data_IF_978505568032
#
_entry.id   IF_978505568032
#
_cell.length_a   1.000
_cell.length_b   1.000
_cell.length_c   1.000
_cell.angle_alpha   90.00
_cell.angle_beta   90.00
_cell.angle_gamma   90.00
#
_symmetry.space_group_name_H-M   'P 1'
#
loop_
_entity.id
_entity.type
_entity.pdbx_description
1 polymer ?
#
# COMPACT_ATOMS: atom_id res chain seq x y z
N UNK A 1 -1.54 26.23 -28.53
CA UNK A 1 -1.82 24.78 -28.30
C UNK A 1 -2.95 24.59 -27.64
N UNK A 2 -3.45 23.61 -27.23
CA UNK A 2 -4.62 23.29 -26.13
C UNK A 2 -3.74 23.02 -25.13
N UNK A 3 -3.63 23.00 -23.75
CA UNK A 3 -3.16 22.21 -22.91
C UNK A 3 -4.35 20.93 -22.56
N UNK A 4 -3.42 19.71 -23.12
CA UNK A 4 -3.55 18.39 -22.85
C UNK A 4 -3.38 17.63 -21.40
N UNK A 5 -4.02 16.91 -21.03
CA UNK A 5 -3.30 16.16 -19.64
C UNK A 5 -2.01 15.77 -19.69
N UNK A 6 -2.02 15.38 -20.98
CA UNK A 6 -0.26 14.90 -21.30
C UNK A 6 0.91 16.13 -21.29
N UNK A 7 0.26 17.27 -21.91
CA UNK A 7 1.05 18.06 -22.21
C UNK A 7 1.91 18.49 -20.68
N UNK A 8 0.77 18.92 -19.37
CA UNK A 8 0.09 19.25 -18.79
C UNK A 8 1.49 17.92 -17.46
N UNK A 9 1.57 17.10 -17.78
CA UNK A 9 2.82 16.39 -17.15
C UNK A 9 3.95 16.86 -16.74
N UNK A 10 4.20 17.69 -18.12
CA UNK A 10 5.41 18.23 -17.96
C UNK A 10 5.71 19.75 -17.53
N UNK A 11 4.83 20.10 -16.92
CA UNK A 11 5.23 21.97 -16.38
C UNK A 11 5.89 22.15 -15.50
N UNK A 12 6.56 21.15 -14.80
CA UNK A 12 7.66 21.67 -13.81
C UNK A 12 8.96 20.47 -14.08
N UNK A 13 9.38 20.62 -15.36
CA UNK A 13 10.55 19.83 -15.66
C UNK A 13 11.94 19.74 -14.86
N UNK A 14 11.72 20.66 -13.63
CA UNK A 14 12.97 21.09 -12.83
C UNK A 14 12.59 19.72 -11.44
N UNK A 15 11.60 19.87 -11.68
CA UNK A 15 11.30 19.16 -10.31
C UNK A 15 11.64 16.87 -10.56
N UNK A 16 12.57 17.07 -9.32
CA UNK A 16 13.66 15.66 -9.51
C UNK A 16 12.16 14.60 -8.40
N UNK A 17 11.93 13.70 -9.42
CA UNK A 17 10.48 12.89 -9.03
C UNK A 17 11.57 11.80 -8.20
N UNK A 18 10.83 11.31 -7.00
CA UNK A 18 11.58 9.91 -6.43
C UNK A 18 11.82 8.61 -7.09
N UNK A 19 12.23 8.54 -8.29
CA UNK A 19 12.23 7.45 -9.32
C UNK A 19 13.25 6.42 -8.90
N UNK A 20 13.59 6.26 -7.79
CA UNK A 20 13.22 5.24 -7.35
C UNK A 20 12.93 4.27 -6.56
N UNK A 21 11.94 4.75 -6.02
CA UNK A 21 10.21 4.16 -5.56
C UNK A 21 9.93 3.41 -6.91
N UNK A 22 9.54 3.58 -8.53
CA UNK A 22 8.96 3.33 -9.06
C UNK A 22 9.81 2.36 -10.21
N UNK A 23 11.28 2.58 -9.91
CA UNK A 23 12.42 1.60 -10.49
C UNK A 23 12.68 0.14 -9.19
N UNK A 24 12.83 0.42 -8.08
CA UNK A 24 12.59 -0.51 -7.11
C UNK A 24 11.51 -1.53 -6.88
N UNK A 25 10.23 -0.95 -7.27
CA UNK A 25 8.91 -1.48 -7.42
C UNK A 25 8.82 -2.65 -8.15
N UNK A 26 9.53 -1.99 -9.47
CA UNK A 26 9.45 -2.63 -11.01
C UNK A 26 10.70 -3.99 -10.78
N UNK A 27 11.65 -3.97 -10.08
CA UNK A 27 12.81 -4.63 -9.28
C UNK A 27 11.80 -5.95 -8.72
N UNK A 28 11.26 -5.15 -7.59
CA UNK A 28 11.10 -6.22 -6.92
C UNK A 28 9.64 -7.48 -7.12
N UNK A 29 8.70 -6.71 -8.67
CA UNK A 29 7.90 -7.37 -9.54
C UNK A 29 8.68 -8.24 -9.70
N UNK A 30 9.60 -8.28 -9.99
CA UNK A 30 10.51 -9.34 -11.14
C UNK A 30 11.34 -10.62 -10.41
N UNK A 31 11.01 -10.60 -9.19
CA UNK A 31 11.25 -11.50 -7.92
C UNK A 31 10.18 -12.98 -8.34
N UNK A 32 10.51 -14.12 -7.89
CA UNK A 32 9.94 -15.24 -7.55
C UNK A 32 8.78 -14.72 -6.54
N UNK A 33 7.70 -15.51 -6.28
CA UNK A 33 6.71 -15.21 -5.70
C UNK A 33 7.02 -15.72 -3.72
N UNK A 34 8.31 -16.95 -3.85
CA UNK A 34 9.01 -17.10 -2.69
C UNK A 34 10.10 -15.94 -1.84
N UNK A 35 10.53 -15.43 -3.24
CA UNK A 35 11.56 -14.21 -3.13
C UNK A 35 10.81 -12.81 -2.51
N UNK A 36 9.94 -13.02 -3.44
CA UNK A 36 8.81 -11.21 -2.72
C UNK A 36 8.33 -11.54 -1.27
N UNK A 37 8.20 -12.59 -0.97
CA UNK A 37 6.80 -12.91 0.19
C UNK A 37 8.20 -13.13 1.00
N UNK A 38 9.39 -13.66 1.26
CA UNK A 38 10.55 -13.62 2.06
C UNK A 38 11.35 -12.11 2.04
N UNK A 39 11.70 -11.60 1.33
CA UNK A 39 11.90 -9.86 1.10
C UNK A 39 10.79 -9.00 1.47
N UNK A 40 9.63 -9.23 1.81
CA UNK A 40 8.57 -8.66 2.58
C UNK A 40 8.69 -8.75 3.78
N UNK A 41 9.00 -9.65 4.11
CA UNK A 41 9.13 -9.96 5.53
C UNK A 41 10.24 -9.62 6.25
N UNK A 42 11.23 -9.48 5.47
CA UNK A 42 12.91 -8.94 5.94
C UNK A 42 12.85 -7.50 6.01
N UNK A 43 11.98 -7.14 5.21
CA UNK A 43 11.90 -5.65 4.76
C UNK A 43 10.56 -5.20 6.21
N UNK A 44 10.01 -5.64 6.40
CA UNK A 44 9.17 -5.50 7.76
C UNK A 44 9.56 -5.43 8.51
N UNK A 45 10.47 -6.91 9.06
CA UNK A 45 11.31 -6.68 10.25
C UNK A 45 12.36 -5.87 10.55
N UNK A 46 12.88 -5.16 9.39
CA UNK A 46 13.91 -4.44 9.03
C UNK A 46 13.20 -2.59 9.60
N UNK A 47 12.07 -2.49 9.14
CA UNK A 47 11.60 -1.10 9.45
C UNK A 47 10.89 -1.08 10.38
N UNK A 48 10.35 -2.35 11.35
CA UNK A 48 9.88 -2.43 12.41
C UNK A 48 11.09 -1.77 13.41
N UNK A 49 11.82 -1.37 12.98
CA UNK A 49 13.09 -0.77 14.17
C UNK A 49 13.18 0.00 13.98
N UNK A 50 13.01 0.61 12.97
CA UNK A 50 12.93 2.08 12.84
C UNK A 50 11.66 3.07 12.64
N UNK A 51 10.50 2.19 12.29
CA UNK A 51 9.62 2.96 11.78
C UNK A 51 8.21 2.25 12.58
N UNK A 52 7.58 2.85 13.80
CA UNK A 52 6.22 2.41 14.17
C UNK A 52 5.05 2.71 13.25
N UNK A 53 5.03 1.64 12.78
CA UNK A 53 3.87 1.37 11.92
C UNK A 53 2.72 1.40 12.58
N UNK A 54 1.88 2.45 12.30
CA UNK A 54 0.66 2.95 12.69
C UNK A 54 -0.50 1.44 13.20
N UNK A 55 -0.85 0.94 13.82
CA UNK A 55 -2.05 0.11 14.02
C UNK A 55 -2.92 0.05 13.10
N UNK A 56 -3.06 -0.86 11.81
CA UNK A 56 -4.91 -0.38 11.19
C UNK A 56 -5.92 -0.56 12.19
N UNK A 57 -6.41 0.69 11.79
CA UNK A 57 -7.57 1.06 12.15
C UNK A 57 -8.96 -0.35 12.47
N UNK A 58 -9.45 -0.36 13.72
CA UNK A 58 -10.23 -1.42 13.73
C UNK A 58 -11.76 -1.36 12.21
N UNK A 59 -12.09 -0.25 12.22
CA UNK A 59 -12.75 -0.12 11.04
C UNK A 59 -12.09 -0.62 9.06
N UNK A 60 -11.06 -0.49 9.18
CA UNK A 60 -10.36 -1.52 8.41
C UNK A 60 -10.11 -2.86 8.24
N UNK A 61 -9.78 -3.05 9.51
CA UNK A 61 -9.45 -4.13 9.95
C UNK A 61 -10.73 -5.85 9.99
N UNK A 62 -12.16 -5.22 10.13
CA UNK A 62 -13.12 -5.74 9.97
C UNK A 62 -13.54 -6.53 8.73
N UNK A 63 -13.03 -5.87 7.56
CA UNK A 63 -13.06 -6.36 6.38
C UNK A 63 -12.20 -7.25 5.99
N UNK A 64 -11.06 -7.27 6.57
CA UNK A 64 -9.87 -8.51 6.48
C UNK A 64 -10.52 -9.75 7.04
N UNK A 65 -11.42 -9.57 8.43
CA UNK A 65 -11.37 -10.64 9.76
C UNK A 65 -11.61 -11.84 9.28
N UNK A 66 -12.43 -12.18 8.19
CA UNK A 66 -13.08 -13.17 7.34
C UNK A 66 -11.91 -14.19 7.12
N UNK A 67 -11.32 -12.95 5.76
CA UNK A 67 -10.50 -13.82 5.35
C UNK A 67 -8.69 -14.57 6.28
N UNK A 68 -8.58 -13.39 7.51
CA UNK A 68 -7.84 -13.66 8.22
C UNK A 68 -8.10 -15.00 9.03
N UNK A 69 -9.39 -14.81 9.81
CA UNK A 69 -9.89 -16.03 10.27
C UNK A 69 -10.14 -17.72 9.36
N UNK A 70 -10.13 -17.31 7.94
CA UNK A 70 -9.80 -18.69 7.47
C UNK A 70 -8.88 -18.88 7.44
N UNK A 71 -7.44 -18.13 7.12
CA UNK A 71 -6.18 -18.18 7.27
C UNK A 71 -5.63 -19.02 8.59
N UNK A 72 -5.95 -18.95 9.77
CA UNK A 72 -5.75 -18.80 10.99
C UNK A 72 -6.20 -20.64 11.26
N UNK A 73 -7.46 -20.78 10.08
CA UNK A 73 -7.76 -22.59 10.79
C UNK A 73 -6.78 -23.24 9.61
N UNK A 74 -6.66 -22.88 8.58
CA UNK A 74 -5.37 -23.68 7.80
C UNK A 74 -4.60 -24.15 8.76
N UNK A 75 -4.30 -25.51 7.78
CA UNK A 75 -2.72 -25.62 8.20
C UNK A 75 -1.17 -24.86 7.73
N UNK A 76 0.06 -25.00 8.18
CA UNK A 76 1.18 -24.13 7.99
C UNK A 76 1.37 -24.04 6.47
N UNK A 77 1.15 -25.26 5.73
CA UNK A 77 1.20 -25.40 4.47
C UNK A 77 0.29 -24.78 3.56
N UNK A 78 -1.34 -25.13 3.91
CA UNK A 78 -1.74 -24.14 3.62
C UNK A 78 -1.72 -22.81 3.44
N UNK A 79 -1.73 -22.29 4.59
CA UNK A 79 -1.25 -20.75 4.79
C UNK A 79 0.07 -20.20 4.33
N UNK A 80 0.77 -21.36 4.19
CA UNK A 80 2.30 -20.60 2.74
C UNK A 80 1.41 -20.51 1.67
N UNK A 81 1.09 -21.63 1.63
CA UNK A 81 0.29 -21.80 -0.33
C UNK A 81 -0.47 -20.19 -0.45
N UNK A 82 -1.77 -20.29 0.52
CA UNK A 82 -2.18 -18.81 0.50
C UNK A 82 -1.14 -17.42 0.14
N UNK A 83 -0.42 -17.50 1.03
CA UNK A 83 0.53 -16.29 1.06
C UNK A 83 1.62 -16.32 -0.57
N UNK A 84 1.81 -17.65 -1.25
CA UNK A 84 2.38 -17.27 -2.53
C UNK A 84 1.17 -17.21 -3.43
N UNK A 85 -0.12 -17.93 -3.53
CA UNK A 85 -0.47 -17.32 -4.13
C UNK A 85 -1.31 -16.15 -4.16
N UNK A 86 -0.91 -15.14 -3.20
CA UNK A 86 -1.43 -13.59 -3.35
C UNK A 86 -0.27 -13.15 -3.83
N UNK A 87 1.29 -13.60 -3.48
CA UNK A 87 2.06 -13.07 -4.26
C UNK A 87 2.41 -13.36 -5.97
N UNK A 88 2.08 -14.50 -6.28
CA UNK A 88 1.94 -15.29 -8.09
C UNK A 88 0.34 -14.65 -8.71
N UNK A 89 -0.27 -13.83 -8.09
CA UNK A 89 -1.55 -13.15 -8.53
C UNK A 89 -2.24 -14.80 -9.35
N UNK A 90 -2.33 -15.61 -8.13
CA UNK A 90 -3.28 -16.47 -8.40
C UNK A 90 -4.62 -16.90 -8.64
N UNK A 91 -5.31 -17.31 -9.61
CA UNK A 91 -6.84 -17.11 -9.55
C UNK A 91 -7.48 -18.25 -8.44
N UNK A 92 -7.72 -17.64 -6.96
CA UNK A 92 -8.18 -18.00 -6.04
C UNK A 92 -8.77 -17.49 -5.66
N UNK A 93 -10.24 -18.04 -4.41
CA UNK A 93 -10.58 -17.26 -3.99
C UNK A 93 -10.58 -16.03 -2.96
N UNK A 94 -9.37 -16.27 -2.41
CA UNK A 94 -8.65 -15.51 -1.69
C UNK A 94 -8.44 -14.18 -2.17
N UNK A 95 -7.76 -14.70 -3.48
CA UNK A 95 -6.75 -13.79 -4.00
C UNK A 95 -7.93 -13.26 -4.84
N UNK A 96 -8.75 -13.33 -5.27
CA UNK A 96 -10.22 -12.57 -5.75
C UNK A 96 -10.32 -11.57 -4.56
N UNK A 97 -10.95 -12.48 -3.67
CA UNK A 97 -10.91 -11.22 -2.54
C UNK A 97 -10.50 -10.18 -1.86
N UNK A 98 -9.27 -10.34 -1.84
CA UNK A 98 -7.77 -9.42 -2.09
C UNK A 98 -7.64 -8.55 -2.74
N UNK A 99 -8.18 -8.92 -4.10
CA UNK A 99 -8.33 -7.77 -5.31
C UNK A 99 -9.18 -6.84 -4.93
N UNK A 100 -10.18 -7.13 -4.32
CA UNK A 100 -11.42 -5.53 -4.06
C UNK A 100 -11.15 -5.01 -3.22
N UNK A 101 -10.09 -5.12 -2.10
CA UNK A 101 -9.78 -4.27 -1.06
C UNK A 101 -9.20 -3.07 -1.38
N UNK A 102 -9.32 -2.05 -0.26
CA UNK A 102 -8.17 -0.90 -0.95
C UNK A 102 -7.01 -1.11 -0.16
N UNK A 103 -6.17 -0.14 -0.44
CA UNK A 103 -4.67 -0.30 0.14
C UNK A 103 -4.51 -0.63 1.45
N UNK A 104 -5.48 0.24 2.14
CA UNK A 104 -5.03 0.36 3.52
C UNK A 104 -5.69 -1.44 4.31
N UNK A 105 -6.70 -1.75 3.88
CA UNK A 105 -7.42 -2.76 4.29
C UNK A 105 -6.20 -4.19 3.91
N UNK A 106 -5.38 -4.18 2.58
CA UNK A 106 -4.50 -4.64 1.99
C UNK A 106 -3.14 -4.80 3.30
N UNK A 107 -2.85 -3.60 3.45
CA UNK A 107 -1.55 -3.20 4.36
C UNK A 107 -2.10 -4.34 5.82
N UNK A 108 -3.14 -3.53 6.45
CA UNK A 108 -3.57 -4.25 7.74
C UNK A 108 -3.62 -5.41 7.65
N UNK A 109 -4.21 -6.07 6.98
CA UNK A 109 -4.04 -7.70 6.53
C UNK A 109 -2.66 -8.08 6.01
N UNK A 110 -1.68 -7.77 5.70
CA UNK A 110 -0.05 -8.18 5.71
C UNK A 110 0.58 -8.00 7.29
N UNK A 111 0.38 -6.68 7.42
CA UNK A 111 0.19 -6.30 9.53
C UNK A 111 0.28 -7.55 10.26
N UNK A 112 -1.28 -7.85 9.98
CA UNK A 112 -1.90 -8.64 11.24
C UNK A 112 -1.19 -10.20 10.29
N UNK A 113 -0.79 -10.66 9.54
CA UNK A 113 -0.49 -12.31 8.88
C UNK A 113 1.22 -11.55 9.91
N UNK A 114 1.78 -10.90 9.93
CA UNK A 114 3.34 -10.51 9.92
C UNK A 114 2.99 -11.12 11.89
N UNK A 115 2.42 -10.05 12.58
CA UNK A 115 2.27 -10.59 13.60
C UNK A 115 1.83 -11.71 14.08
N UNK A 116 1.02 -12.77 13.71
CA UNK A 116 0.68 -13.98 13.72
C UNK A 116 1.85 -14.81 13.27
N UNK A 117 2.80 -14.35 12.28
CA UNK A 117 3.89 -15.24 12.07
C UNK A 117 4.63 -15.31 13.06
N UNK A 118 4.88 -13.73 13.52
CA UNK A 118 5.81 -13.57 15.40
C UNK A 118 5.13 -14.75 16.51
N UNK A 119 3.78 -14.34 16.73
CA UNK A 119 3.35 -15.15 17.24
C UNK A 119 3.33 -16.80 17.59
N UNK A 120 3.73 -17.01 16.20
CA UNK A 120 4.12 -18.91 15.32
C UNK A 120 2.48 -19.54 15.04
N UNK A 121 1.15 -18.15 14.80
CA UNK A 121 -0.31 -18.77 14.45
C UNK A 121 -0.21 -18.65 12.87
N UNK A 122 0.86 -18.44 12.36
CA UNK A 122 0.77 -18.19 10.78
C UNK A 122 2.03 -18.89 10.60
N UNK A 123 2.30 -19.57 9.76
CA UNK A 123 3.54 -20.03 8.84
C UNK A 123 4.71 -19.34 9.19
N UNK A 124 5.95 -19.17 9.16
CA UNK A 124 6.73 -18.21 9.78
C UNK A 124 7.54 -18.39 7.76
N UNK A 125 8.16 -17.58 7.83
CA UNK A 125 9.09 -17.57 6.55
C UNK A 125 10.16 -18.70 7.71
N UNK A 126 10.44 -19.12 6.28
CA UNK A 126 11.78 -20.94 6.86
C UNK A 126 12.93 -19.78 7.70
N UNK A 127 13.15 -20.41 8.85
CA UNK A 127 14.78 -20.50 9.29
C UNK A 127 15.55 -20.44 8.17
N UNK A 128 17.04 -19.30 8.42
CA UNK A 128 18.01 -19.26 7.29
C UNK A 128 17.58 -19.35 5.57
N UNK A 129 16.26 -19.01 5.82
CA UNK A 129 15.81 -18.82 3.88
C UNK A 129 17.46 -17.64 3.52
N UNK A 130 17.79 -18.19 2.45
CA UNK A 130 18.39 -16.94 1.68
C UNK A 130 17.93 -16.66 0.29
N UNK A 131 17.82 -14.92 0.48
CA UNK A 131 17.00 -14.43 -0.51
C UNK A 131 18.14 -15.00 -1.81
N UNK A 132 17.51 -14.45 -2.80
CA UNK A 132 18.41 -14.60 -4.40
C UNK A 132 19.48 -13.43 -4.12
N UNK A 133 20.06 -13.22 -5.06
CA UNK A 133 21.48 -12.06 -5.12
C UNK A 133 20.16 -10.83 -5.36
N UNK A 134 19.28 -10.88 -6.81
CA UNK A 134 18.36 -10.19 -7.14
C UNK A 134 17.83 -9.61 -5.89
N UNK A 135 16.99 -10.38 -4.96
CA UNK A 135 16.07 -9.82 -4.09
C UNK A 135 17.04 -9.98 -2.79
N UNK A 136 18.21 -9.71 -2.60
CA UNK A 136 19.06 -9.27 -1.22
C UNK A 136 19.46 -7.65 -2.01
N UNK A 137 19.89 -7.86 -3.32
CA UNK A 137 20.16 -6.11 -3.52
C UNK A 137 18.74 -5.44 -3.60
N UNK A 138 17.41 -5.95 -3.99
CA UNK A 138 16.49 -4.73 -3.91
C UNK A 138 16.40 -4.62 -2.60
N UNK A 139 16.20 -5.37 -1.28
CA UNK A 139 16.41 -5.04 -0.15
C UNK A 139 17.76 -4.02 0.40
N UNK A 140 18.74 -4.17 -0.03
CA UNK A 140 19.46 -3.38 0.67
C UNK A 140 19.39 -1.97 0.00
N UNK A 141 18.99 -1.94 -1.33
CA UNK A 141 18.59 -0.68 -2.47
C UNK A 141 17.65 -0.08 -1.21
N UNK A 142 16.65 -0.76 -0.58
CA UNK A 142 15.23 -0.61 0.39
C UNK A 142 15.74 0.41 1.28
N UNK A 143 17.18 -0.28 2.02
CA UNK A 143 17.51 0.19 3.22
C UNK A 143 18.09 1.72 2.64
N UNK A 144 18.18 1.91 2.19
CA UNK A 144 19.13 3.29 1.24
C UNK A 144 18.26 4.37 1.63
N UNK A 145 17.25 4.21 0.86
CA UNK A 145 16.14 5.19 0.68
C UNK A 145 15.39 5.86 1.86
N UNK A 146 14.85 6.91 1.63
CA UNK A 146 14.64 8.10 2.73
C UNK A 146 13.24 7.31 3.11
N UNK A 147 12.83 7.63 4.57
CA UNK A 147 11.25 6.86 4.91
C UNK A 147 10.58 6.74 4.44
N UNK A 148 10.20 7.76 3.90
CA UNK A 148 8.83 8.19 2.95
C UNK A 148 8.65 7.12 1.53
N UNK A 149 10.12 7.46 1.27
CA UNK A 149 10.58 6.18 -0.15
C UNK A 149 10.07 4.46 0.59
N UNK A 150 11.00 4.25 1.64
CA UNK A 150 10.50 2.72 2.26
C UNK A 150 8.95 2.47 2.01
N UNK A 151 8.32 3.35 2.86
CA UNK A 151 6.91 3.12 3.22
C UNK A 151 6.25 3.22 1.98
N UNK A 152 6.39 3.84 0.63
CA UNK A 152 5.99 3.63 -0.99
C UNK A 152 6.26 2.66 -1.31
N UNK A 153 7.64 1.64 -1.28
CA UNK A 153 7.79 0.34 -2.10
C UNK A 153 7.24 -0.60 -1.69
N UNK A 154 6.93 -0.45 0.06
CA UNK A 154 6.27 -2.07 0.87
C UNK A 154 4.98 -1.29 0.48
N UNK A 155 4.55 -0.40 0.10
CA UNK A 155 2.94 -0.25 -0.37
C UNK A 155 2.36 -0.88 -1.42
N UNK A 156 3.29 0.02 -2.35
CA UNK A 156 3.51 -0.97 -3.51
C UNK A 156 3.49 -2.63 -3.50
N UNK A 157 4.54 -2.97 -3.01
CA UNK A 157 5.07 -4.31 -2.74
C UNK A 157 3.54 -5.23 -2.46
N UNK A 158 2.44 -5.04 -1.83
CA UNK A 158 1.33 -5.48 -1.01
C UNK A 158 0.62 -4.99 -2.07
N UNK A 159 0.19 -4.46 -2.69
CA UNK A 159 -0.96 -3.37 -3.15
C UNK A 159 -0.98 -4.48 -4.53
N UNK A 160 0.08 -4.53 -4.88
CA UNK A 160 -0.43 -5.44 -6.76
C UNK A 160 -0.46 -6.52 -6.51
N UNK A 161 0.17 -7.21 -4.96
CA UNK A 161 -0.61 -8.94 -4.93
C UNK A 161 -1.93 -9.24 -5.13
N UNK A 162 -2.06 -10.43 -5.40
CA UNK A 162 -3.55 -10.69 -5.17
C UNK A 162 -3.95 -10.90 -6.83
N UNK A 163 -5.31 -11.58 -6.76
CA UNK A 163 -5.63 -11.50 -8.18
C UNK A 163 -5.73 -10.08 -9.47
N UNK A 164 -5.29 -9.84 -10.82
CA UNK A 164 -6.00 -8.99 -11.49
C UNK A 164 -7.46 -8.59 -11.81
N UNK A 165 -7.73 -7.59 -11.07
CA UNK A 165 -8.79 -6.87 -11.46
C UNK A 165 -9.19 -6.44 -12.60
N UNK A 166 -8.35 -6.29 -13.46
CA UNK A 166 -8.78 -6.64 -14.78
C UNK A 166 -9.40 -7.42 -15.37
N UNK A 167 -9.35 -8.61 -14.89
CA UNK A 167 -9.95 -10.16 -15.25
C UNK A 167 -11.03 -10.30 -14.70
N UNK A 168 -11.40 -9.37 -13.60
CA UNK A 168 -12.97 -9.36 -12.62
C UNK A 168 -14.27 -9.59 -13.58
N UNK A 169 -15.25 -10.17 -13.70
CA UNK A 169 -16.10 -9.73 -14.51
C UNK A 169 -17.33 -9.03 -13.36
N UNK A 170 -16.64 -7.42 -13.26
CA UNK A 170 -17.26 -6.52 -12.74
C UNK A 170 -16.80 -6.94 -10.93
N UNK A 171 -16.65 -5.69 -10.30
CA UNK A 171 -16.72 -6.05 -8.88
C UNK A 171 -16.81 -4.96 -8.02
N UNK A 172 -17.21 -5.03 -7.00
CA UNK A 172 -17.61 -3.84 -5.91
C UNK A 172 -16.28 -3.56 -4.99
N UNK A 173 -15.32 -2.63 -5.45
CA UNK A 173 -14.67 -2.29 -4.31
C UNK A 173 -14.91 -2.07 -2.70
N UNK A 174 -13.56 -3.07 -2.23
CA UNK A 174 -14.05 -2.85 -0.22
C UNK A 174 -13.15 -1.98 -0.36
N UNK A 175 -13.55 -0.63 0.74
CA UNK A 175 -12.80 0.23 1.09
C UNK A 175 -13.49 0.77 2.73
N UNK A 176 -12.70 1.62 3.49
CA UNK A 176 -12.95 1.98 4.78
C UNK A 176 -13.91 2.57 4.63
N UNK A 177 -15.05 2.87 5.44
CA UNK A 177 -16.23 4.45 5.14
C UNK A 177 -15.26 5.54 5.18
N UNK A 178 -16.20 6.60 4.53
CA UNK A 178 -15.51 7.96 4.35
C UNK A 178 -15.78 8.53 5.68
N UNK A 179 -14.35 9.05 6.18
CA UNK A 179 -14.86 10.03 7.49
C UNK A 179 -14.95 11.05 7.53
N UNK A 180 -16.43 11.64 7.92
CA UNK A 180 -17.18 12.98 7.63
C UNK A 180 -15.91 13.72 7.94
N UNK A 181 -16.43 15.14 7.04
CA UNK A 181 -15.40 16.56 7.30
C UNK A 181 -15.53 16.94 8.97
N UNK A 182 -14.13 17.49 9.13
CA UNK A 182 -14.09 18.24 10.13
C UNK A 182 -14.75 19.30 10.30
N UNK A 183 -15.65 19.80 11.64
CA UNK A 183 -16.29 21.11 12.07
C UNK A 183 -15.30 22.09 11.39
N UNK A 184 -16.04 23.03 10.95
CA UNK A 184 -15.08 24.37 10.49
C UNK A 184 -14.27 24.79 11.57
N UNK A 185 -14.86 25.30 12.70
CA UNK A 185 -14.05 25.52 14.03
C UNK A 185 -12.53 24.55 14.10
N UNK A 186 -12.40 23.58 13.88
CA UNK A 186 -11.46 22.52 13.85
C UNK A 186 -10.75 22.41 13.27
N UNK A 187 -11.10 22.96 11.45
CA UNK A 187 -10.29 23.15 10.36
C UNK A 187 -8.93 23.75 10.74
N UNK A 188 -7.35 23.51 9.97
CA UNK A 188 -6.29 24.59 10.35
C UNK A 188 -6.76 24.99 8.42
N UNK A 189 -5.79 26.26 8.41
CA UNK A 189 -5.25 26.88 7.24
C UNK A 189 -3.72 26.41 6.84
N UNK A 190 -3.50 26.52 5.95
CA UNK A 190 -2.21 26.20 5.33
C UNK A 190 -1.63 27.60 5.23
N UNK A 191 -0.43 27.96 5.36
CA UNK A 191 0.19 29.04 4.85
C UNK A 191 1.57 28.10 4.16
N UNK A 192 1.33 28.84 2.93
CA UNK A 192 3.17 28.18 1.74
C UNK A 192 3.21 29.52 1.03
N UNK A 193 4.55 29.74 1.62
CA UNK A 193 5.42 30.77 1.40
C UNK A 193 5.74 30.93 0.03
N UNK A 194 5.15 32.28 -0.76
CA UNK A 194 5.25 32.47 -1.88
C UNK A 194 3.81 32.24 -3.02
N UNK A 195 3.41 31.57 -1.87
CA UNK A 195 1.67 31.01 -2.98
C UNK A 195 0.18 31.46 -1.81
N UNK A 196 -0.24 32.66 -2.98
CA UNK A 196 -1.54 32.74 -1.91
C UNK A 196 -2.88 32.51 -3.07
N UNK A 197 -2.26 31.57 -3.91
CA UNK A 197 -3.71 30.97 -4.60
C UNK A 197 -4.76 30.26 -4.14
N UNK A 198 -6.14 31.00 -4.61
CA UNK A 198 -7.04 30.37 -3.30
C UNK A 198 -7.04 29.17 -3.62
N UNK A 199 -7.36 28.66 -5.05
CA UNK A 199 -7.74 27.46 -5.06
C UNK A 199 -6.74 26.41 -4.39
N UNK A 200 -5.65 26.62 -4.43
CA UNK A 200 -4.44 25.83 -4.40
C UNK A 200 -4.65 25.71 -2.54
N UNK A 201 -4.51 26.61 -2.06
CA UNK A 201 -4.87 26.75 -0.75
C UNK A 201 -6.07 26.11 -0.39
N UNK A 202 -7.22 26.29 -1.01
CA UNK A 202 -8.38 25.65 -0.51
C UNK A 202 -8.39 24.30 -0.89
N UNK A 203 -7.99 23.89 -1.78
CA UNK A 203 -7.22 22.13 -2.18
C UNK A 203 -6.75 21.58 -1.12
N UNK A 204 -5.74 21.93 -0.24
CA UNK A 204 -5.02 21.48 0.90
C UNK A 204 -5.90 22.09 2.46
N UNK A 205 -6.46 23.07 2.45
CA UNK A 205 -7.62 22.90 3.71
C UNK A 205 -8.49 21.94 3.37
N UNK A 206 -9.25 21.77 2.58
CA UNK A 206 -10.20 20.84 2.28
C UNK A 206 -9.97 19.36 2.66
N UNK A 207 -8.77 18.84 1.66
CA UNK A 207 -7.62 17.66 1.80
C UNK A 207 -7.62 17.63 3.84
N UNK A 208 -6.91 18.32 4.22
CA UNK A 208 -7.04 18.23 5.40
C UNK A 208 -7.96 18.06 6.73
N UNK A 209 -9.36 18.66 6.08
CA UNK A 209 -10.56 18.49 6.87
C UNK A 209 -11.27 17.05 6.19
N UNK A 210 -10.79 16.35 5.30
CA UNK A 210 -11.14 15.04 4.52
C UNK A 210 -12.73 15.61 4.30
N UNK A 211 -12.69 17.49 3.55
CA UNK A 211 -14.16 17.61 2.73
C UNK A 211 -13.68 17.53 1.37
N UNK A 212 -13.82 16.02 0.63
CA UNK A 212 -13.69 16.03 -0.11
C UNK A 212 -15.01 16.11 -1.76
N UNK A 213 -16.09 16.64 -0.87
CA UNK A 213 -17.28 16.92 -1.86
C UNK A 213 -16.73 18.51 -2.45
N UNK A 214 -16.09 19.03 -1.39
CA UNK A 214 -15.99 20.50 -1.69
C UNK A 214 -14.64 20.65 -2.49
N UNK A 215 -13.49 19.81 -2.23
CA UNK A 215 -12.43 19.57 -3.27
C UNK A 215 -12.97 19.05 -4.90
N UNK A 216 -13.79 18.17 -4.81
CA UNK A 216 -14.04 17.79 -6.28
C UNK A 216 -14.65 19.04 -6.76
N UNK A 217 -15.66 19.82 -6.01
CA UNK A 217 -16.29 20.57 -6.62
C UNK A 217 -15.08 22.42 -7.21
N UNK A 218 -14.02 21.88 -6.72
CA UNK A 218 -13.08 23.04 -7.09
C UNK A 218 -12.25 22.63 -8.84
N UNK A 219 -12.00 21.28 -9.25
CA UNK A 219 -11.88 20.52 -9.88
C UNK A 219 -12.87 20.38 -11.60
N UNK A 220 -14.02 20.80 -11.23
CA UNK A 220 -14.80 20.96 -12.50
C UNK A 220 -15.42 22.13 -12.85
N UNK A 221 -14.58 23.53 -12.36
CA UNK A 221 -14.98 24.71 -12.83
C UNK A 221 -13.74 24.95 -14.07
#
# INVERSE_FOLDING_TARGET
>A
MAITIDSARGIFPGTLSADAVPALTARFNQLSAEDQLAWTWFAFLEMGKTVTVAAPGAASMQFAEATLNQIKQMTFEEQTQVMCDLANHADTPICRIYATWSPNIKLGFWHQLGKWMEEGIVAPIPTGYKLSANATAVLETLKTLDQGQQITVLRNSVVDMGFDVNKLDGYTRVSEPVVAPKAISQRTNVTIQGLDNPTVLSYMNNLNANDFDEQLNQLVK
#
